data_IF_666944221056
#
_entry.id   IF_666944221056
#
_cell.length_a   1.000
_cell.length_b   1.000
_cell.length_c   1.000
_cell.angle_alpha   90.00
_cell.angle_beta   90.00
_cell.angle_gamma   90.00
#
_symmetry.space_group_name_H-M   'P 1'
#
loop_
_entity.id
_entity.type
_entity.pdbx_description
1 polymer ?
#
# COMPACT_ATOMS: atom_id res chain seq x y z
N UNK A 1 -2.85 -14.97 20.72
CA UNK A 1 -1.15 -14.95 20.24
C UNK A 1 -1.13 -16.39 19.67
N UNK A 2 -1.51 -16.16 18.24
CA UNK A 2 -1.43 -17.18 17.09
C UNK A 2 -0.24 -17.15 16.37
N UNK A 3 0.82 -18.09 17.21
CA UNK A 3 2.40 -18.02 16.16
C UNK A 3 2.02 -18.82 15.04
N UNK A 4 1.36 -18.22 14.23
CA UNK A 4 1.83 -18.69 12.72
C UNK A 4 2.69 -17.77 12.08
N UNK A 5 3.78 -18.35 11.78
CA UNK A 5 4.95 -17.78 11.00
C UNK A 5 4.14 -17.53 9.65
N UNK A 6 3.79 -16.83 8.94
CA UNK A 6 3.15 -17.08 7.28
C UNK A 6 4.63 -17.00 6.62
N UNK A 7 4.56 -17.53 5.74
CA UNK A 7 5.69 -17.78 4.84
C UNK A 7 5.39 -16.85 3.57
N UNK A 8 6.70 -16.06 3.64
CA UNK A 8 6.29 -14.85 2.35
C UNK A 8 6.81 -15.24 1.26
N UNK A 9 7.08 -16.49 1.15
CA UNK A 9 7.51 -16.77 -0.30
C UNK A 9 6.44 -16.83 -1.11
N UNK A 10 6.65 -16.29 -2.10
CA UNK A 10 5.75 -16.13 -3.40
C UNK A 10 6.59 -17.26 -4.34
N UNK A 11 5.16 -18.18 -4.93
CA UNK A 11 5.48 -18.74 -6.45
C UNK A 11 5.38 -17.66 -7.56
N UNK A 12 6.98 -18.51 -8.39
CA UNK A 12 7.26 -17.58 -9.54
C UNK A 12 8.23 -15.96 -9.29
N UNK A 13 8.28 -16.11 -7.85
CA UNK A 13 9.21 -14.89 -7.40
C UNK A 13 10.04 -14.29 -8.48
N UNK A 14 10.50 -14.67 -9.34
CA UNK A 14 11.86 -14.04 -10.68
C UNK A 14 10.60 -13.28 -11.65
N UNK A 15 9.63 -14.24 -11.99
CA UNK A 15 8.52 -13.63 -12.59
C UNK A 15 7.87 -12.30 -12.19
N UNK A 16 7.65 -12.50 -10.60
CA UNK A 16 6.83 -11.40 -9.82
C UNK A 16 7.68 -10.33 -9.82
N UNK A 17 9.26 -10.35 -9.81
CA UNK A 17 10.40 -9.35 -9.55
C UNK A 17 10.17 -8.59 -10.94
N UNK A 18 10.37 -8.71 -12.14
CA UNK A 18 10.43 -8.51 -13.51
C UNK A 18 8.38 -8.38 -13.56
N UNK A 19 7.32 -8.59 -13.16
CA UNK A 19 6.24 -7.77 -13.58
C UNK A 19 6.20 -6.16 -12.88
N UNK A 20 6.56 -6.46 -11.30
CA UNK A 20 6.61 -5.09 -10.32
C UNK A 20 7.42 -4.13 -10.96
N UNK A 21 8.42 -4.71 -11.82
CA UNK A 21 9.57 -3.61 -12.47
C UNK A 21 11.01 -3.41 -11.25
N UNK A 22 11.16 -4.53 -10.34
CA UNK A 22 11.82 -4.77 -9.41
C UNK A 22 13.78 -4.87 -10.03
N UNK A 23 14.16 -3.68 -9.93
CA UNK A 23 15.61 -3.57 -10.57
C UNK A 23 17.01 -3.93 -9.93
N UNK A 24 17.72 -4.08 -9.98
CA UNK A 24 19.06 -4.92 -8.86
C UNK A 24 19.56 -3.87 -8.00
N UNK A 25 19.49 -2.54 -7.92
CA UNK A 25 19.30 -0.99 -7.68
C UNK A 25 18.41 -1.00 -6.42
N UNK A 26 16.94 -1.36 -6.71
CA UNK A 26 15.71 -1.13 -5.84
C UNK A 26 16.35 -2.28 -4.58
N UNK A 27 16.54 -3.02 -5.27
CA UNK A 27 17.44 -4.30 -3.57
C UNK A 27 18.98 -3.68 -3.36
N UNK A 28 19.84 -3.88 -4.27
CA UNK A 28 20.81 -3.36 -3.40
C UNK A 28 21.05 -1.77 -2.63
N UNK A 29 20.28 -0.52 -2.98
CA UNK A 29 20.77 0.48 -2.63
C UNK A 29 19.41 0.85 -2.02
N UNK A 30 18.40 0.11 -1.91
CA UNK A 30 16.89 0.81 -1.29
C UNK A 30 16.80 -0.03 -0.06
N UNK A 31 16.02 -1.78 -0.68
CA UNK A 31 15.37 -2.55 0.39
C UNK A 31 16.82 -3.39 1.61
N UNK A 32 17.53 -3.73 0.67
CA UNK A 32 18.91 -4.02 1.92
C UNK A 32 19.23 -2.74 2.61
N UNK A 33 19.90 -1.75 2.54
CA UNK A 33 19.95 -0.57 2.89
C UNK A 33 18.98 -0.29 4.13
N UNK A 34 17.68 -0.26 4.10
CA UNK A 34 16.53 -0.15 4.52
C UNK A 34 16.33 -1.34 5.74
N UNK A 35 16.48 -2.48 5.86
CA UNK A 35 16.71 -3.40 6.29
C UNK A 35 17.79 -3.48 7.35
N UNK A 36 19.00 -2.91 6.94
CA UNK A 36 19.88 -3.18 7.95
C UNK A 36 20.24 -2.47 9.34
N UNK A 37 19.48 -0.65 8.81
CA UNK A 37 19.52 0.49 9.24
C UNK A 37 18.05 0.74 10.00
N UNK A 38 17.15 0.07 9.67
CA UNK A 38 15.82 0.62 9.80
C UNK A 38 14.89 1.69 9.75
N UNK A 39 16.22 2.58 8.68
CA UNK A 39 15.62 3.74 8.34
C UNK A 39 15.71 3.68 6.89
N UNK A 40 14.93 5.31 6.31
CA UNK A 40 15.41 5.47 4.75
C UNK A 40 16.71 5.56 4.33
N UNK A 41 17.18 4.77 3.00
CA UNK A 41 18.18 4.90 2.70
C UNK A 41 18.85 6.32 1.98
N UNK A 42 19.92 6.48 2.59
CA UNK A 42 20.30 7.98 2.29
C UNK A 42 20.82 7.98 0.65
N UNK A 43 20.29 9.18 -0.02
CA UNK A 43 20.58 9.12 -1.52
C UNK A 43 20.42 10.88 -1.10
N UNK A 44 21.26 11.24 -2.45
CA UNK A 44 21.46 12.58 -3.11
C UNK A 44 20.48 12.72 -3.56
N UNK A 45 19.70 14.52 -3.13
CA UNK A 45 18.54 15.25 -3.32
C UNK A 45 18.54 15.54 -5.12
N UNK A 46 19.82 15.61 -5.47
CA UNK A 46 20.30 16.01 -7.20
C UNK A 46 20.57 15.02 -7.57
N UNK A 47 19.72 14.78 -8.78
CA UNK A 47 20.10 13.59 -9.64
C UNK A 47 19.48 13.92 -10.98
N UNK A 48 20.43 13.34 -11.79
CA UNK A 48 20.50 14.07 -13.27
C UNK A 48 19.93 12.82 -14.15
N UNK A 49 18.67 12.46 -13.11
CA UNK A 49 17.80 11.39 -13.93
C UNK A 49 16.86 11.97 -14.54
N UNK A 50 16.42 11.99 -15.93
CA UNK A 50 15.36 12.13 -16.36
C UNK A 50 13.78 12.09 -15.86
N UNK A 51 12.86 12.89 -15.92
CA UNK A 51 11.54 12.94 -15.46
C UNK A 51 10.69 12.54 -16.20
N UNK A 52 9.96 11.43 -15.39
CA UNK A 52 9.45 10.24 -15.96
C UNK A 52 8.28 10.50 -16.70
N UNK A 53 8.02 11.89 -16.94
CA UNK A 53 7.33 12.34 -18.18
C UNK A 53 7.87 12.58 -19.67
N UNK A 54 9.68 12.79 -19.44
CA UNK A 54 10.43 12.68 -20.25
C UNK A 54 10.84 11.06 -20.81
N UNK A 55 10.69 10.04 -20.09
CA UNK A 55 10.91 8.82 -20.18
C UNK A 55 10.08 8.02 -21.70
N UNK A 56 10.83 7.30 -22.39
CA UNK A 56 10.70 6.78 -23.78
C UNK A 56 10.19 4.89 -23.17
N UNK A 57 10.60 5.00 -21.53
CA UNK A 57 10.78 3.43 -21.06
C UNK A 57 9.41 3.66 -20.01
N UNK A 58 8.72 2.58 -19.76
CA UNK A 58 7.50 2.50 -18.96
C UNK A 58 8.27 2.54 -17.39
N UNK A 59 7.29 3.52 -16.52
CA UNK A 59 7.25 4.21 -15.87
C UNK A 59 6.48 3.75 -14.33
N UNK A 60 6.91 3.66 -13.29
CA UNK A 60 6.34 3.53 -12.05
C UNK A 60 5.29 4.90 -12.11
N UNK A 61 4.22 4.65 -11.66
CA UNK A 61 3.30 5.97 -11.69
C UNK A 61 3.41 6.58 -10.38
N UNK A 62 4.46 6.24 -9.18
CA UNK A 62 4.79 6.78 -8.36
C UNK A 62 6.16 7.90 -9.22
N UNK A 63 7.01 7.70 -9.98
CA UNK A 63 8.40 7.99 -10.50
C UNK A 63 7.47 9.43 -10.78
N UNK A 64 6.77 9.83 -11.25
CA UNK A 64 5.57 11.34 -11.61
C UNK A 64 5.46 11.81 -10.48
N UNK A 65 5.70 11.74 -9.27
CA UNK A 65 5.28 12.59 -8.19
C UNK A 65 6.82 12.75 -7.76
N UNK A 66 7.91 12.98 -8.05
CA UNK A 66 9.53 13.08 -7.72
C UNK A 66 8.97 14.85 -7.20
N UNK A 67 9.58 14.98 -6.18
CA UNK A 67 10.83 16.03 -5.55
C UNK A 67 11.52 17.03 -6.43
N UNK A 68 11.23 18.32 -6.98
CA UNK A 68 12.22 18.89 -7.77
C UNK A 68 13.01 19.59 -7.19
N UNK A 69 12.67 20.17 -5.77
CA UNK A 69 13.49 21.23 -4.99
C UNK A 69 13.83 20.43 -3.80
N UNK A 70 14.92 20.91 -3.02
CA UNK A 70 15.44 20.78 -1.74
C UNK A 70 14.70 20.99 -1.09
N UNK A 71 14.69 20.24 -0.21
CA UNK A 71 13.14 20.74 1.68
C UNK A 71 14.08 20.71 2.66
N UNK A 72 13.34 21.01 4.08
CA UNK A 72 14.63 20.65 4.96
C UNK A 72 13.67 19.33 5.23
N UNK A 73 15.00 18.32 6.05
CA UNK A 73 14.69 17.21 6.44
C UNK A 73 14.18 16.66 7.68
N UNK A 74 14.52 17.55 8.47
CA UNK A 74 13.95 18.16 10.00
C UNK A 74 12.79 19.24 10.07
N UNK A 75 11.59 19.30 10.03
CA UNK A 75 10.93 20.43 9.65
C UNK A 75 11.31 20.97 11.77
N UNK A 76 10.65 22.09 12.11
CA UNK A 76 11.13 22.61 13.16
C UNK A 76 9.53 23.07 14.28
N UNK A 77 9.95 21.24 14.65
CA UNK A 77 8.51 20.76 15.39
C UNK A 77 9.13 21.05 16.81
N UNK A 78 7.67 21.51 17.62
CA UNK A 78 8.15 21.67 19.71
C UNK A 78 7.98 19.86 20.10
N UNK A 79 8.91 19.73 20.80
CA UNK A 79 9.18 18.33 21.44
C UNK A 79 7.67 18.04 22.22
N UNK A 80 6.79 18.78 22.08
CA UNK A 80 5.25 18.73 23.08
C UNK A 80 4.25 17.93 22.16
N UNK A 81 4.58 19.08 20.76
CA UNK A 81 3.71 18.67 19.45
C UNK A 81 4.42 17.31 19.09
N UNK A 82 5.28 16.90 18.63
CA UNK A 82 6.18 16.10 18.10
C UNK A 82 5.57 14.72 18.17
N UNK A 83 5.17 13.88 19.35
CA UNK A 83 4.69 13.17 19.75
C UNK A 83 3.50 12.74 19.03
N UNK A 84 2.61 13.96 18.74
CA UNK A 84 0.97 14.02 17.77
C UNK A 84 1.48 14.38 16.55
N UNK A 85 2.30 14.96 16.54
CA UNK A 85 2.92 15.30 14.35
C UNK A 85 2.79 14.36 13.98
N UNK A 86 4.33 13.65 14.37
CA UNK A 86 4.94 12.83 13.98
C UNK A 86 4.54 11.10 14.35
N UNK A 87 3.63 10.92 14.86
CA UNK A 87 2.71 9.68 15.48
C UNK A 87 2.29 8.96 13.81
N UNK A 88 2.50 7.62 13.53
CA UNK A 88 2.12 6.56 12.79
C UNK A 88 0.97 5.59 12.88
N UNK A 89 0.42 6.35 14.23
CA UNK A 89 -0.53 5.15 14.49
C UNK A 89 -2.16 5.63 14.02
N UNK A 90 -2.47 4.97 13.35
CA UNK A 90 -3.66 4.59 12.68
C UNK A 90 -5.18 4.03 13.45
N UNK A 91 -6.47 4.45 13.29
CA UNK A 91 -7.69 3.89 13.51
C UNK A 91 -8.36 3.83 12.27
N UNK A 92 -8.39 2.31 11.68
CA UNK A 92 -9.02 2.22 10.57
C UNK A 92 -10.34 1.58 10.74
N UNK A 93 -11.50 2.04 9.79
CA UNK A 93 -12.45 1.56 9.74
C UNK A 93 -13.76 2.49 9.83
N UNK A 94 -15.15 2.22 9.61
CA UNK A 94 -16.46 2.91 9.84
C UNK A 94 -16.20 3.91 10.56
N UNK A 95 -16.30 5.21 10.01
CA UNK A 95 -15.89 6.54 10.91
C UNK A 95 -17.40 6.67 11.31
N UNK A 96 -18.50 6.34 10.65
CA UNK A 96 -19.98 6.57 10.84
C UNK A 96 -20.86 7.81 9.64
N UNK A 97 -21.77 8.51 9.77
CA UNK A 97 -22.30 9.11 8.84
C UNK A 97 -22.06 10.92 9.92
N UNK A 98 -21.98 10.68 10.43
CA UNK A 98 -21.26 12.07 11.46
C UNK A 98 -20.63 12.14 12.73
N UNK A 99 -19.27 12.48 11.88
CA UNK A 99 -18.22 12.73 12.80
C UNK A 99 -18.12 13.37 13.89
N UNK A 100 -19.03 14.60 13.83
CA UNK A 100 -19.18 15.77 14.66
C UNK A 100 -20.28 15.50 15.96
N UNK A 101 -21.01 14.22 15.57
CA UNK A 101 -21.72 13.79 16.31
C UNK A 101 -21.42 11.99 17.37
N UNK A 102 -20.66 12.65 18.64
CA UNK A 102 -20.12 11.48 19.16
C UNK A 102 -21.45 10.31 19.23
N UNK A 103 -20.44 8.74 18.95
CA UNK A 103 -21.81 7.94 19.01
C UNK A 103 -20.66 6.50 19.56
N UNK A 104 -21.35 5.52 19.74
CA UNK A 104 -20.42 3.93 19.70
C UNK A 104 -20.07 3.65 18.75
N UNK A 105 -20.51 3.89 17.36
CA UNK A 105 -19.95 3.50 16.34
C UNK A 105 -19.04 4.00 15.74
N UNK A 106 -18.41 5.18 16.34
CA UNK A 106 -16.93 5.79 16.23
C UNK A 106 -15.77 4.40 17.21
N UNK A 107 -16.02 3.76 17.94
CA UNK A 107 -15.35 2.64 18.88
C UNK A 107 -15.28 1.85 17.65
N UNK A 108 -16.12 1.29 16.97
CA UNK A 108 -16.15 0.49 15.45
C UNK A 108 -14.55 0.86 15.24
N UNK A 109 -13.70 0.31 15.49
CA UNK A 109 -12.09 0.72 14.87
C UNK A 109 -10.95 0.16 15.19
N UNK A 110 -10.21 -0.31 14.22
CA UNK A 110 -8.75 -1.59 14.61
C UNK A 110 -7.53 -0.43 14.73
N UNK A 111 -7.13 -0.61 16.02
CA UNK A 111 -6.05 0.45 15.95
C UNK A 111 -4.82 -0.10 15.22
N UNK A 112 -3.72 0.65 14.17
CA UNK A 112 -2.84 0.51 14.14
C UNK A 112 -1.51 1.11 14.85
N UNK A 113 -0.52 0.45 15.04
CA UNK A 113 0.51 1.32 15.34
C UNK A 113 1.23 2.04 14.37
N UNK A 114 1.18 1.39 12.97
CA UNK A 114 1.64 2.26 12.03
C UNK A 114 0.64 1.56 10.83
N UNK A 115 0.83 2.25 9.81
CA UNK A 115 -0.03 2.38 8.41
C UNK A 115 0.60 0.33 8.03
N UNK A 116 1.51 -0.17 7.89
CA UNK A 116 2.61 -1.06 6.94
C UNK A 116 1.90 -1.86 7.81
N UNK A 117 1.09 -2.81 7.21
CA UNK A 117 0.83 -4.28 7.77
C UNK A 117 1.87 -5.30 6.78
N UNK A 118 2.25 -6.13 7.74
CA UNK A 118 2.51 -7.16 7.26
C UNK A 118 1.65 -8.57 6.65
N UNK A 119 2.64 -9.18 6.38
CA UNK A 119 1.40 -10.32 5.87
C UNK A 119 0.46 -11.38 6.72
N UNK A 120 0.91 -11.29 8.11
CA UNK A 120 -0.23 -11.87 9.16
C UNK A 120 -1.18 -10.73 9.69
N UNK A 121 -0.55 -9.81 9.79
CA UNK A 121 -1.55 -9.13 10.21
C UNK A 121 -2.62 -8.16 9.06
N UNK A 122 -2.47 -8.57 7.47
CA UNK A 122 -3.37 -8.17 6.86
C UNK A 122 -4.04 -9.76 7.11
N UNK A 123 -3.41 -10.95 7.17
CA UNK A 123 -4.44 -11.90 6.40
C UNK A 123 -5.42 -12.58 8.05
N UNK A 124 -4.80 -11.68 9.30
CA UNK A 124 -5.99 -11.40 10.49
C UNK A 124 -7.18 -10.82 10.01
N UNK A 125 -7.19 -9.56 9.58
CA UNK A 125 -7.82 -8.06 8.97
C UNK A 125 -8.56 -9.05 7.90
N UNK A 126 -8.18 -9.55 6.88
CA UNK A 126 -8.99 -10.73 6.12
C UNK A 126 -9.93 -11.58 6.61
N UNK A 127 -9.22 -11.90 7.32
CA UNK A 127 -10.02 -13.07 8.22
C UNK A 127 -10.93 -12.88 9.75
N UNK A 128 -11.02 -11.48 9.61
CA UNK A 128 -11.79 -10.59 10.81
C UNK A 128 -13.63 -11.51 11.25
N UNK A 129 -13.65 -12.14 12.33
CA UNK A 129 -15.02 -12.65 12.57
C UNK A 129 -15.65 -11.83 13.48
N UNK A 130 -15.13 -10.68 13.84
CA UNK A 130 -15.33 -10.05 14.75
C UNK A 130 -17.08 -9.21 14.79
N UNK A 131 -17.96 -9.10 14.80
CA UNK A 131 -19.44 -8.44 14.88
C UNK A 131 -19.54 -7.18 14.40
N UNK A 132 -19.69 -6.90 13.21
CA UNK A 132 -19.77 -5.03 12.88
C UNK A 132 -18.25 -5.13 12.45
N UNK A 133 -17.51 -6.23 11.54
CA UNK A 133 -15.84 -6.16 11.26
C UNK A 133 -16.39 -6.65 9.79
N UNK A 134 -16.58 -6.20 8.63
CA UNK A 134 -16.79 -6.90 7.46
C UNK A 134 -15.52 -6.25 6.82
N UNK A 135 -14.17 -7.59 6.08
CA UNK A 135 -13.34 -7.30 5.07
C UNK A 135 -14.12 -7.87 3.55
N UNK A 136 -13.83 -7.25 2.72
CA UNK A 136 -13.41 -7.80 1.57
C UNK A 136 -12.21 -7.27 0.85
N UNK A 137 -12.25 -8.39 -0.92
CA UNK A 137 -10.77 -8.19 -1.25
C UNK A 137 -11.16 -8.12 -2.45
N UNK A 138 -10.78 -7.03 -3.32
CA UNK A 138 -10.97 -6.66 -4.71
C UNK A 138 -9.80 -6.58 -5.81
N UNK A 139 -9.56 -7.57 -6.88
CA UNK A 139 -9.00 -7.52 -7.10
C UNK A 139 -8.50 -6.34 -7.93
N UNK A 140 -7.29 -5.53 -8.23
CA UNK A 140 -6.81 -4.32 -9.24
C UNK A 140 -6.09 -5.28 -10.32
N UNK A 141 -6.78 -5.81 -11.06
CA UNK A 141 -6.03 -6.40 -12.15
C UNK A 141 -7.10 -6.31 -13.77
N UNK A 142 -5.85 -5.72 -14.48
CA UNK A 142 -7.15 -5.98 -16.21
C UNK A 142 -6.44 -6.77 -16.79
N UNK A 143 -7.57 -7.25 -18.00
CA UNK A 143 -6.91 -7.93 -18.75
C UNK A 143 -6.21 -7.50 -20.19
N UNK A 144 -5.03 -7.83 -20.00
CA UNK A 144 -4.17 -7.43 -21.07
C UNK A 144 -4.49 -7.27 -22.57
N UNK A 145 -5.18 -8.09 -23.31
CA UNK A 145 -6.05 -8.30 -24.54
C UNK A 145 -6.92 -7.26 -24.72
N UNK A 146 -7.51 -6.59 -24.12
CA UNK A 146 -7.94 -5.46 -24.15
C UNK A 146 -7.63 -4.32 -24.47
N UNK A 147 -6.54 -3.99 -23.84
CA UNK A 147 -5.28 -2.86 -23.79
C UNK A 147 -5.93 -1.46 -23.11
N UNK A 148 -5.58 -0.79 -23.31
CA UNK A 148 -6.25 1.03 -22.64
C UNK A 148 -8.06 0.75 -22.69
N UNK A 149 -8.77 0.43 -23.62
CA UNK A 149 -9.87 0.21 -22.67
C UNK A 149 -10.00 -0.69 -21.94
N UNK A 150 -9.88 -2.05 -21.75
CA UNK A 150 -10.09 -2.70 -20.30
C UNK A 150 -9.34 -2.06 -19.22
N UNK A 151 -8.17 -1.46 -19.28
CA UNK A 151 -7.73 -1.06 -18.37
C UNK A 151 -8.94 -0.09 -17.26
N UNK A 152 -9.34 1.01 -18.55
CA UNK A 152 -10.23 2.04 -17.89
C UNK A 152 -11.73 1.29 -17.46
N UNK A 153 -12.32 0.24 -18.31
CA UNK A 153 -13.43 -0.78 -17.76
C UNK A 153 -13.14 -1.27 -16.22
N UNK A 154 -11.87 -2.01 -16.38
CA UNK A 154 -11.57 -2.73 -15.44
C UNK A 154 -11.39 -1.33 -13.76
N UNK A 155 -11.19 -0.18 -14.10
CA UNK A 155 -11.42 0.78 -12.83
C UNK A 155 -12.54 0.87 -13.01
N UNK A 156 -13.49 1.31 -14.07
CA UNK A 156 -14.68 1.99 -13.19
C UNK A 156 -15.51 0.54 -12.78
N UNK A 157 -15.27 -0.87 -13.07
CA UNK A 157 -15.93 -1.97 -12.41
C UNK A 157 -15.02 -1.50 -10.66
N UNK A 158 -14.67 -1.92 -10.76
CA UNK A 158 -13.48 -1.95 -9.50
C UNK A 158 -14.38 -0.58 -8.14
N UNK A 159 -14.68 0.66 -8.96
CA UNK A 159 -14.94 1.38 -8.30
C UNK A 159 -16.69 1.19 -8.04
N UNK A 160 -17.03 0.48 -9.28
CA UNK A 160 -18.96 0.26 -8.44
C UNK A 160 -18.81 -1.38 -7.54
N UNK A 161 -17.89 -1.93 -7.81
CA UNK A 161 -17.45 -3.55 -6.78
C UNK A 161 -17.17 -2.84 -5.53
N UNK A 162 -16.35 -1.65 -5.01
CA UNK A 162 -16.04 -0.73 -4.02
C UNK A 162 -17.19 -0.43 -3.17
N UNK A 163 -18.15 0.66 -4.28
CA UNK A 163 -19.52 1.23 -4.09
C UNK A 163 -20.14 0.48 -3.25
N UNK A 164 -20.64 -0.96 -3.92
CA UNK A 164 -21.79 -2.13 -3.54
C UNK A 164 -21.31 -2.96 -2.20
N UNK A 165 -19.84 -3.03 -1.89
CA UNK A 165 -18.99 -3.59 -1.07
C UNK A 165 -19.20 -2.82 0.35
N UNK A 166 -19.48 -0.94 0.42
CA UNK A 166 -19.64 -0.33 1.29
C UNK A 166 -21.27 -0.13 1.67
N UNK A 167 -21.79 -0.35 0.39
CA UNK A 167 -23.51 -0.08 0.89
C UNK A 167 -23.97 -1.47 1.59
N UNK A 168 -23.30 -2.89 0.84
CA UNK A 168 -23.85 -4.20 1.67
C UNK A 168 -23.12 -4.20 3.29
N UNK A 169 -22.29 -2.97 3.62
CA UNK A 169 -22.10 -2.98 4.90
C UNK A 169 -20.65 -3.21 5.21
N UNK A 170 -19.36 -3.46 4.36
CA UNK A 170 -17.77 -3.66 4.30
C UNK A 170 -17.31 -2.42 4.86
N UNK A 171 -16.55 -2.83 6.14
CA UNK A 171 -15.77 -1.60 6.54
C UNK A 171 -14.20 -1.64 6.32
N UNK A 172 -13.54 -2.65 5.49
CA UNK A 172 -12.51 -3.00 5.05
C UNK A 172 -12.82 -3.59 3.79
N UNK A 173 -12.02 -2.29 2.86
CA UNK A 173 -11.97 -2.77 1.04
C UNK A 173 -9.95 -2.57 1.09
N UNK A 174 -9.64 -4.25 0.48
CA UNK A 174 -8.57 -4.34 0.55
C UNK A 174 -8.40 -4.23 -0.91
N UNK A 175 -7.83 -3.65 -1.67
CA UNK A 175 -6.99 -3.53 -3.06
C UNK A 175 -6.73 -4.43 -3.42
N UNK A 176 -6.09 -5.45 -4.11
CA UNK A 176 -4.71 -6.25 -4.05
C UNK A 176 -4.47 -6.75 -5.96
N UNK A 177 -3.22 -6.78 -5.89
CA UNK A 177 -2.74 -7.15 -7.41
C UNK A 177 -2.15 -8.15 -6.84
N UNK A 178 -2.18 -9.22 -6.38
CA UNK A 178 -2.30 -10.65 -6.28
C UNK A 178 -2.52 -11.53 -7.28
N UNK A 179 -3.76 -10.78 -7.93
CA UNK A 179 -4.23 -11.67 -9.42
C UNK A 179 -3.98 -11.30 -10.41
N UNK A 180 -2.27 -10.95 -10.61
CA UNK A 180 -1.92 -10.77 -11.52
C UNK A 180 -1.39 -12.07 -12.25
N UNK A 181 -1.21 -12.53 -13.66
CA UNK A 181 -1.31 -13.70 -14.25
C UNK A 181 -0.62 -13.13 -16.04
N UNK A 182 -0.42 -14.58 -16.27
CA UNK A 182 -0.17 -14.15 -18.12
C UNK A 182 -1.24 -13.35 -18.53
N UNK A 183 -2.24 -13.25 -18.29
CA UNK A 183 -3.18 -12.45 -19.34
C UNK A 183 -4.03 -11.68 -18.41
N UNK A 184 -3.88 -11.36 -17.06
CA UNK A 184 -3.96 -9.81 -16.55
C UNK A 184 -3.02 -9.13 -15.97
N UNK A 185 -2.78 -7.89 -16.02
CA UNK A 185 -1.92 -7.34 -15.63
C UNK A 185 -2.40 -6.09 -14.52
N UNK A 186 -1.59 -5.85 -13.18
CA UNK A 186 -1.57 -5.00 -12.46
C UNK A 186 -2.27 -4.04 -12.67
N UNK A 187 -3.92 -3.10 -12.42
CA UNK A 187 -3.65 -1.53 -12.68
C UNK A 187 -2.69 -1.18 -11.60
N UNK A 188 -2.38 0.35 -11.65
CA UNK A 188 -1.42 0.62 -10.71
C UNK A 188 -1.94 1.15 -9.80
N UNK A 189 -1.23 0.89 -8.37
CA UNK A 189 -1.63 0.60 -7.29
C UNK A 189 -2.46 1.93 -6.51
N UNK A 190 -1.38 3.11 -6.99
CA UNK A 190 -1.67 4.48 -6.70
C UNK A 190 -3.31 5.29 -7.88
N UNK A 191 -3.29 4.74 -8.97
CA UNK A 191 -4.20 5.19 -9.77
C UNK A 191 -5.50 4.12 -9.00
N UNK A 192 -5.62 2.86 -8.36
CA UNK A 192 -6.70 2.23 -8.13
C UNK A 192 -7.25 2.78 -7.05
N UNK A 193 -6.15 3.20 -5.95
CA UNK A 193 -6.69 3.67 -4.93
C UNK A 193 -7.22 5.01 -4.58
N UNK A 194 -6.68 6.22 -5.63
CA UNK A 194 -6.87 7.39 -6.12
C UNK A 194 -8.11 7.02 -6.67
N UNK A 195 -9.07 6.25 -7.60
CA UNK A 195 -10.24 5.93 -8.55
C UNK A 195 -11.13 5.76 -7.64
N UNK A 196 -11.50 4.68 -6.23
CA UNK A 196 -12.35 4.52 -5.14
C UNK A 196 -12.30 5.04 -4.44
N UNK A 197 -11.21 6.02 -3.95
CA UNK A 197 -10.98 7.22 -3.05
C UNK A 197 -12.08 8.35 -3.16
N UNK A 198 -12.02 8.60 -4.59
CA UNK A 198 -12.63 10.13 -4.94
C UNK A 198 -14.25 9.95 -5.67
N UNK A 199 -14.23 7.97 -6.15
CA UNK A 199 -15.75 7.57 -6.34
C UNK A 199 -16.49 7.52 -5.08
N UNK A 200 -16.29 7.23 -4.19
CA UNK A 200 -16.45 6.92 -2.84
C UNK A 200 -16.96 8.03 -2.00
N UNK A 201 -15.91 9.70 -2.24
CA UNK A 201 -16.38 10.92 -1.95
C UNK A 201 -17.82 11.00 -2.71
N UNK A 202 -17.26 10.79 -4.43
CA UNK A 202 -18.82 11.54 -4.93
C UNK A 202 -20.22 10.87 -4.82
N UNK A 203 -19.87 9.85 -3.84
CA UNK A 203 -21.39 9.02 -3.71
C UNK A 203 -21.20 8.79 -2.03
N UNK A 204 -20.38 9.83 -1.55
CA UNK A 204 -21.11 10.27 0.33
C UNK A 204 -20.69 8.85 0.69
N UNK A 205 -19.94 7.97 0.80
CA UNK A 205 -19.45 6.68 0.78
C UNK A 205 -18.54 6.17 1.75
N UNK A 206 -17.24 7.75 1.86
CA UNK A 206 -16.13 7.48 1.47
C UNK A 206 -15.69 6.96 3.12
N UNK A 207 -16.40 7.37 4.09
CA UNK A 207 -15.85 7.42 5.53
C UNK A 207 -16.61 6.35 6.01
N UNK A 208 -17.10 5.85 5.10
CA UNK A 208 -17.95 4.23 6.17
C UNK A 208 -16.72 3.27 5.68
N UNK A 209 -15.47 2.75 5.27
CA UNK A 209 -14.99 1.91 5.06
C UNK A 209 -13.53 2.84 5.02
N UNK A 210 -12.91 1.91 5.67
CA UNK A 210 -11.27 2.25 5.46
C UNK A 210 -10.49 1.11 3.68
N UNK A 211 -9.55 1.93 3.30
CA UNK A 211 -8.81 1.24 2.14
C UNK A 211 -8.01 1.16 2.50
N UNK A 212 -7.68 -0.24 2.26
CA UNK A 212 -5.79 -1.04 2.51
C UNK A 212 -5.37 -1.39 0.96
N UNK A 213 -4.09 -0.75 1.12
CA UNK A 213 -3.65 -1.39 -0.57
C UNK A 213 -2.75 -2.48 -0.21
N UNK A 214 -3.10 -4.08 -0.83
CA UNK A 214 -2.14 -5.21 -1.34
C UNK A 214 -1.19 -5.11 -2.22
N UNK A 215 -0.08 -4.77 -2.80
CA UNK A 215 0.73 -4.25 -3.73
C UNK A 215 2.23 -4.79 -3.58
N UNK A 216 2.58 -5.31 -4.74
CA UNK A 216 3.98 -5.59 -5.35
C UNK A 216 4.57 -4.35 -5.90
N UNK A 217 4.13 -2.72 -6.25
CA UNK A 217 5.03 -2.05 -6.65
C UNK A 217 5.68 -1.37 -5.39
N UNK A 218 4.79 -1.58 -4.36
CA UNK A 218 5.52 -0.68 -2.94
C UNK A 218 6.96 -1.19 -2.50
N UNK A 219 7.98 -0.34 -2.07
CA UNK A 219 9.40 -0.87 -2.28
C UNK A 219 10.15 0.48 -1.53
N UNK A 220 8.98 1.70 -1.45
CA UNK A 220 9.86 2.90 -0.86
C UNK A 220 9.18 3.26 0.02
N UNK A 221 9.37 4.27 1.00
CA UNK A 221 9.42 5.30 1.74
C UNK A 221 7.75 6.37 0.94
N UNK A 222 8.46 6.98 -0.09
CA UNK A 222 7.85 7.78 -0.63
C UNK A 222 6.52 6.82 -1.46
N UNK A 223 6.44 5.81 -2.00
CA UNK A 223 5.45 4.66 -2.26
C UNK A 223 4.53 5.08 -1.17
N UNK A 224 4.95 4.88 -0.01
CA UNK A 224 3.98 4.55 1.32
C UNK A 224 3.38 5.77 1.54
N UNK A 225 3.75 6.98 1.60
CA UNK A 225 3.72 8.28 1.59
C UNK A 225 2.59 8.73 0.07
N UNK A 226 2.88 8.33 -1.18
CA UNK A 226 2.16 8.98 -1.82
C UNK A 226 0.23 7.92 -1.61
N UNK A 227 0.83 6.87 -1.13
CA UNK A 227 -0.69 5.89 -1.41
C UNK A 227 -1.65 6.15 -0.19
N UNK A 228 -1.22 6.34 1.02
CA UNK A 228 -1.80 7.19 1.88
C UNK A 228 -2.29 8.44 1.45
N UNK A 229 -1.23 9.69 1.43
CA UNK A 229 -2.03 10.96 0.77
C UNK A 229 -2.86 10.80 -0.28
N UNK A 230 -3.31 9.57 -1.09
CA UNK A 230 -4.39 9.45 -2.13
C UNK A 230 -5.54 8.24 -1.41
N UNK A 231 -5.36 7.92 0.18
CA UNK A 231 -6.33 8.02 0.42
C UNK A 231 -6.73 6.37 1.30
N UNK A 232 -5.48 5.60 0.80
CA UNK A 232 -5.30 4.65 1.92
C UNK A 232 -4.97 4.21 2.83
N UNK A 233 -5.75 4.03 3.84
CA UNK A 233 -5.22 3.93 5.78
C UNK A 233 -4.33 3.14 5.61
N UNK A 234 -4.34 1.90 5.43
CA UNK A 234 -2.97 1.05 5.61
C UNK A 234 -2.91 0.47 4.27
N UNK A 235 -1.58 -0.47 4.27
CA UNK A 235 -0.37 -0.72 3.26
C UNK A 235 0.09 -1.78 3.57
N UNK A 236 0.30 -3.03 2.39
CA UNK A 236 1.01 -4.19 2.84
C UNK A 236 1.92 -4.12 1.32
N UNK A 237 3.30 -4.16 1.58
CA UNK A 237 4.15 -4.47 0.38
C UNK A 237 4.52 -5.62 0.23
N UNK A 238 3.83 -6.64 0.01
CA UNK A 238 4.33 -7.80 0.16
C UNK A 238 5.49 -8.43 -0.84
N UNK A 239 5.67 -7.52 -2.01
CA UNK A 239 7.00 -8.40 -2.54
C UNK A 239 8.17 -8.10 -1.95
N UNK A 240 8.07 -6.65 -1.40
CA UNK A 240 9.42 -5.93 -0.75
C UNK A 240 9.74 -7.36 0.40
N UNK A 241 8.22 -7.64 1.67
CA UNK A 241 8.65 -8.87 2.29
C UNK A 241 8.78 -9.84 1.96
N UNK A 242 8.98 -10.31 0.40
CA UNK A 242 9.46 -11.83 -0.35
C UNK A 242 10.49 -11.49 -0.79
N UNK A 243 11.29 -10.02 -0.96
CA UNK A 243 12.79 -9.72 -1.16
C UNK A 243 13.16 -9.94 0.30
N UNK A 244 12.76 -9.18 0.89
CA UNK A 244 13.92 -9.60 2.53
C UNK A 244 13.83 -10.68 3.16
N UNK A 245 12.89 -11.44 2.70
CA UNK A 245 13.05 -13.01 3.26
C UNK A 245 14.04 -13.78 2.20
N UNK A 246 13.85 -13.32 0.78
CA UNK A 246 15.17 -13.85 0.55
C UNK A 246 16.59 -13.55 0.49
N UNK A 247 16.70 -12.18 1.16
CA UNK A 247 18.01 -11.41 1.43
C UNK A 247 18.29 -12.28 2.57
N UNK A 248 17.95 -12.22 3.67
CA UNK A 248 17.87 -13.30 4.84
C UNK A 248 18.32 -15.13 4.40
N UNK A 249 17.35 -15.30 3.70
CA UNK A 249 17.75 -16.72 2.53
C UNK A 249 19.03 -17.16 2.66
N UNK A 250 19.48 -15.98 1.40
CA UNK A 250 20.48 -15.81 0.78
C UNK A 250 21.99 -15.51 1.68
N UNK A 251 21.99 -15.15 2.87
CA UNK A 251 22.61 -14.88 3.45
C UNK A 251 23.29 -13.60 3.31
N UNK A 252 22.82 -12.66 2.77
CA UNK A 252 22.96 -11.21 2.72
C UNK A 252 22.88 -10.21 3.37
N UNK A 253 22.07 -10.15 3.83
CA UNK A 253 21.60 -9.83 5.37
C UNK A 253 20.93 -10.62 6.38
N UNK A 254 22.04 -9.83 7.52
CA UNK A 254 22.65 -10.91 8.68
C UNK A 254 21.75 -10.70 10.03
N UNK A 255 20.23 -10.42 9.90
CA UNK A 255 19.19 -9.92 10.64
C UNK A 255 18.17 -11.52 10.53
N UNK A 256 17.83 -11.67 11.84
CA UNK A 256 16.64 -12.63 11.49
C UNK A 256 15.71 -11.75 10.85
N UNK A 257 14.30 -12.34 10.17
CA UNK A 257 13.18 -12.19 9.77
C UNK A 257 12.33 -10.76 10.25
N UNK A 258 12.34 -11.65 11.82
CA UNK A 258 11.76 -11.02 12.51
C UNK A 258 11.74 -9.90 13.49
N UNK A 259 13.09 -9.34 13.14
CA UNK A 259 13.91 -7.91 13.17
C UNK A 259 14.20 -7.08 12.42
N UNK A 260 13.90 -7.65 11.02
CA UNK A 260 14.06 -6.90 9.49
C UNK A 260 12.88 -6.42 8.94
#
# INVERSE_FOLDING_TARGET
KSGRKIDNRIDGYDRMLRTFGFSREDIERTLMPMCNTGADPIASMGNDTPLAVLSDRPQLLFNYFRQQFAQVTNPAIDPIREELVMSLTEYIGAVGMNILVPSESHCKMVRLPHPVLNNTQLDILCNIRYKGFNTVKLPIVFEVSKGKAGLQEALNDLCKKAEQSVTDGVNYIILSDRFVDDTHAAIPSLLAVSAVHHHLISVQKRVQTALIVESGEIREVMHAALLLGYGASAINPYMAFAVLDELVRKGDVQMNYETA
#
